data_IF_084829104830
#
_entry.id   IF_084829104830
#
_cell.length_a   1.000
_cell.length_b   1.000
_cell.length_c   1.000
_cell.angle_alpha   90.00
_cell.angle_beta   90.00
_cell.angle_gamma   90.00
#
_symmetry.space_group_name_H-M   'P 1'
#
loop_
_entity.id
_entity.type
_entity.pdbx_description
1 polymer ?
#
# COMPACT_ATOMS: atom_id res chain seq x y z
N UNK A 1 3.16 9.71 -5.22
CA UNK A 1 2.25 9.83 -6.25
C UNK A 1 1.26 9.52 -4.61
N UNK A 2 -0.14 10.31 -4.53
CA UNK A 2 -0.98 9.62 -3.65
C UNK A 2 -1.82 8.26 -4.62
N UNK A 3 -2.22 7.38 -3.45
CA UNK A 3 -3.30 6.69 -3.68
C UNK A 3 -4.48 6.46 -4.60
N UNK A 4 -5.20 7.92 -4.70
CA UNK A 4 -6.12 8.08 -5.40
C UNK A 4 -6.07 8.48 -7.26
N UNK A 5 -4.49 9.29 -7.07
CA UNK A 5 -4.07 9.53 -8.35
C UNK A 5 -3.38 8.25 -9.16
N UNK A 6 -3.11 7.04 -8.20
CA UNK A 6 -2.48 6.22 -8.57
C UNK A 6 -3.53 5.06 -9.39
N UNK A 7 -4.77 5.14 -8.12
CA UNK A 7 -5.87 4.45 -8.69
C UNK A 7 -6.72 5.06 -10.52
N UNK A 8 -6.63 6.47 -10.68
CA UNK A 8 -7.08 7.05 -11.45
C UNK A 8 -6.04 6.90 -12.69
N UNK A 9 -5.18 6.49 -12.66
CA UNK A 9 -3.60 6.41 -13.58
C UNK A 9 -3.77 5.20 -13.82
N UNK A 10 -3.97 3.95 -12.85
CA UNK A 10 -4.13 2.48 -13.45
C UNK A 10 -5.72 1.98 -14.32
N UNK A 11 -6.57 3.24 -13.65
CA UNK A 11 -8.48 2.76 -13.64
C UNK A 11 -8.84 1.88 -12.57
N UNK A 12 -10.01 2.43 -12.47
CA UNK A 12 -10.36 2.13 -11.22
C UNK A 12 -10.69 0.45 -11.58
N UNK A 13 -11.52 0.29 -12.98
CA UNK A 13 -11.71 -1.06 -13.29
C UNK A 13 -10.75 -2.46 -13.44
N UNK A 14 -9.40 -1.96 -13.81
CA UNK A 14 -8.45 -2.72 -13.89
C UNK A 14 -7.89 -2.85 -12.19
N UNK A 15 -8.57 -2.11 -10.98
CA UNK A 15 -7.79 -2.23 -9.83
C UNK A 15 -8.94 -3.20 -9.34
N UNK A 16 -10.16 -2.84 -9.58
CA UNK A 16 -11.21 -3.82 -9.31
C UNK A 16 -10.77 -5.25 -9.74
N UNK A 17 -11.24 -5.58 -10.72
CA UNK A 17 -10.49 -6.90 -11.60
C UNK A 17 -9.48 -7.49 -10.76
N UNK A 18 -8.02 -6.87 -10.54
CA UNK A 18 -6.77 -7.35 -9.85
C UNK A 18 -7.78 -7.91 -8.31
N UNK A 19 -8.38 -7.03 -7.33
CA UNK A 19 -8.35 -6.98 -6.22
C UNK A 19 -9.64 -8.20 -6.16
N UNK A 20 -10.58 -8.90 -7.01
CA UNK A 20 -10.84 -9.91 -7.41
C UNK A 20 -10.21 -10.88 -7.70
N UNK A 21 -9.12 -11.08 -8.57
CA UNK A 21 -8.26 -12.19 -8.54
C UNK A 21 -7.70 -12.43 -7.41
N UNK A 22 -7.18 -11.34 -6.56
CA UNK A 22 -6.38 -11.70 -5.63
C UNK A 22 -7.24 -12.04 -4.98
N UNK A 23 -8.64 -11.39 -4.37
CA UNK A 23 -9.39 -12.12 -3.29
C UNK A 23 -9.69 -14.02 -4.02
N UNK A 24 -9.66 -14.13 -5.25
CA UNK A 24 -9.88 -15.61 -5.33
C UNK A 24 -8.76 -16.67 -4.85
N UNK A 25 -7.61 -15.90 -5.02
CA UNK A 25 -6.27 -16.67 -4.93
C UNK A 25 -5.50 -16.37 -3.19
N UNK A 26 -6.35 -15.52 -2.81
CA UNK A 26 -6.03 -15.13 -1.55
C UNK A 26 -6.83 -14.65 -0.14
N UNK A 27 -8.38 -15.36 -0.11
CA UNK A 27 -9.64 -14.83 0.49
C UNK A 27 -9.57 -14.61 1.91
N UNK A 28 -8.46 -14.90 2.43
CA UNK A 28 -8.10 -14.92 3.93
C UNK A 28 -7.81 -13.47 4.09
N UNK A 29 -6.71 -12.63 3.08
CA UNK A 29 -6.26 -11.39 3.17
C UNK A 29 -6.49 -10.62 2.16
N UNK A 30 -6.78 -10.74 1.27
CA UNK A 30 -7.50 -9.83 -0.42
C UNK A 30 -9.14 -10.03 0.00
N UNK A 31 -9.73 -8.45 -0.43
CA UNK A 31 -10.84 -8.59 0.06
C UNK A 31 -11.43 -7.21 -1.10
N UNK A 32 -12.53 -7.48 -1.49
CA UNK A 32 -12.66 -6.34 -2.28
C UNK A 32 -13.97 -5.61 -1.66
N UNK A 33 -13.35 -3.95 -2.13
CA UNK A 33 -14.01 -2.82 -1.60
C UNK A 33 -15.28 -2.61 -2.87
N UNK A 34 -16.94 -2.34 -1.53
CA UNK A 34 -18.01 -2.22 -2.24
C UNK A 34 -18.07 -1.08 -2.81
N UNK A 35 -17.35 0.16 -2.43
CA UNK A 35 -17.20 1.49 -2.89
C UNK A 35 -16.48 1.29 -4.28
N UNK A 36 -15.79 0.44 -4.17
CA UNK A 36 -14.46 0.60 -5.92
C UNK A 36 -15.26 -0.29 -6.90
N UNK A 37 -16.49 -1.20 -6.51
CA UNK A 37 -17.58 -1.61 -7.19
C UNK A 37 -18.68 -1.39 -7.68
N UNK A 38 -19.16 0.03 -6.95
CA UNK A 38 -20.10 1.21 -6.94
C UNK A 38 -19.51 2.35 -8.64
N UNK A 39 -18.30 2.94 -7.88
CA UNK A 39 -17.13 3.85 -9.03
C UNK A 39 -17.59 3.08 -10.02
N UNK A 40 -16.81 1.75 -10.30
CA UNK A 40 -17.28 1.48 -11.78
C UNK A 40 -18.13 1.01 -12.45
N UNK A 41 -19.10 0.17 -11.86
CA UNK A 41 -20.95 -0.05 -11.78
C UNK A 41 -21.07 1.36 -12.45
N UNK A 42 -20.91 2.59 -12.09
CA UNK A 42 -21.40 3.71 -12.32
C UNK A 42 -19.86 4.15 -13.59
N UNK A 43 -19.39 3.59 -14.00
CA UNK A 43 -18.57 3.82 -15.09
C UNK A 43 -17.86 5.24 -15.07
N UNK A 44 -17.26 5.81 -13.26
CA UNK A 44 -16.18 6.79 -13.38
C UNK A 44 -14.96 6.13 -13.52
N UNK A 45 -14.34 6.52 -14.48
CA UNK A 45 -12.66 6.87 -14.80
C UNK A 45 -12.08 8.05 -14.24
N UNK A 46 -13.01 8.91 -14.10
CA UNK A 46 -11.82 10.54 -12.94
C UNK A 46 -12.34 10.42 -11.83
N UNK A 47 -11.42 9.79 -10.52
CA UNK A 47 -12.10 10.41 -9.44
C UNK A 47 -11.18 11.35 -8.83
N UNK A 48 -10.34 12.36 -9.86
CA UNK A 48 -9.86 13.42 -9.01
C UNK A 48 -9.78 14.71 -9.75
N UNK A 49 -10.31 16.06 -9.23
CA UNK A 49 -10.25 17.34 -9.63
C UNK A 49 -9.05 18.19 -9.03
N UNK A 50 -9.16 19.20 -10.10
CA UNK A 50 -7.95 19.95 -9.41
C UNK A 50 -9.18 21.63 -9.77
N UNK A 51 -9.39 22.11 -8.98
CA UNK A 51 -9.31 23.34 -8.94
C UNK A 51 -8.61 24.38 -8.06
N UNK A 52 -7.09 24.04 -7.92
CA UNK A 52 -6.18 24.64 -7.64
C UNK A 52 -4.79 23.48 -7.03
N UNK A 53 -4.01 23.78 -6.64
CA UNK A 53 -2.36 22.74 -6.23
C UNK A 53 -3.15 21.54 -5.72
N UNK A 54 -4.27 21.41 -4.98
CA UNK A 54 -4.52 20.19 -4.18
C UNK A 54 -5.69 19.38 -4.66
N UNK A 55 -5.43 18.39 -5.40
CA UNK A 55 -6.59 17.66 -6.15
C UNK A 55 -7.63 17.39 -4.82
N UNK A 56 -8.99 17.22 -5.31
CA UNK A 56 -10.16 16.60 -4.77
C UNK A 56 -10.92 15.52 -5.44
N UNK A 57 -12.15 14.91 -4.61
CA UNK A 57 -12.59 13.38 -5.13
C UNK A 57 -13.33 14.68 -6.13
N UNK A 58 -14.07 14.13 -6.97
CA UNK A 58 -14.89 14.88 -7.98
C UNK A 58 -16.34 14.34 -6.92
N UNK A 59 -17.59 15.46 -7.72
CA UNK A 59 -18.30 15.49 -6.85
C UNK A 59 -19.25 13.94 -7.00
N UNK A 60 -19.65 13.53 -8.31
CA UNK A 60 -20.00 11.94 -8.45
C UNK A 60 -18.82 10.86 -7.50
N UNK A 61 -17.89 10.54 -7.49
CA UNK A 61 -17.36 9.80 -6.72
C UNK A 61 -17.64 9.98 -5.27
N UNK A 62 -17.78 11.45 -4.39
CA UNK A 62 -17.70 12.08 -3.39
C UNK A 62 -19.20 11.23 -3.28
N UNK A 63 -20.55 11.28 -4.03
CA UNK A 63 -21.92 10.72 -4.27
C UNK A 63 -21.40 9.34 -4.12
N UNK A 64 -21.18 8.55 -4.36
CA UNK A 64 -21.11 7.24 -4.44
C UNK A 64 -20.76 6.03 -3.42
N UNK A 65 -19.11 7.14 -2.66
CA UNK A 65 -18.76 6.63 -1.33
C UNK A 65 -20.12 6.29 0.28
N UNK A 66 -19.73 5.28 -0.07
CA UNK A 66 -20.86 4.69 1.41
C UNK A 66 -19.11 4.75 2.40
N UNK A 67 -19.45 5.55 3.67
CA UNK A 67 -18.10 5.65 4.62
C UNK A 67 -18.68 5.98 5.90
N UNK A 68 -17.76 5.46 7.05
CA UNK A 68 -18.60 4.90 8.21
C UNK A 68 -18.33 6.34 9.10
N UNK A 69 -19.32 6.73 10.45
CA UNK A 69 -18.80 7.35 11.43
C UNK A 69 -17.31 7.99 11.91
N UNK A 70 -16.59 6.70 11.92
CA UNK A 70 -15.04 6.54 12.45
C UNK A 70 -14.33 6.78 11.79
N UNK A 71 -13.36 8.06 11.33
CA UNK A 71 -12.45 8.31 10.36
C UNK A 71 -11.40 7.56 10.74
N UNK A 72 -10.39 7.08 10.40
CA UNK A 72 -9.11 6.78 10.55
C UNK A 72 -8.19 8.07 10.86
N UNK A 73 -7.23 7.97 11.94
CA UNK A 73 -5.78 9.37 11.73
C UNK A 73 -4.99 8.69 10.85
N UNK A 74 -4.41 9.58 10.16
CA UNK A 74 -3.37 9.31 9.50
C UNK A 74 -1.87 8.60 9.56
N UNK A 75 -1.97 8.43 10.41
CA UNK A 75 -0.79 7.47 11.49
C UNK A 75 -1.10 6.11 10.99
N UNK A 76 -2.47 5.88 11.96
CA UNK A 76 -3.23 4.87 11.60
C UNK A 76 -3.56 3.74 10.26
N UNK A 77 -3.78 4.81 9.32
CA UNK A 77 -3.78 4.55 7.77
C UNK A 77 -2.65 3.69 7.50
N UNK A 78 -1.08 5.09 8.24
CA UNK A 78 -0.25 4.73 7.55
C UNK A 78 0.14 2.99 8.21
N UNK A 79 -0.09 2.90 9.30
CA UNK A 79 0.39 1.86 9.78
C UNK A 79 -0.31 0.30 9.59
N UNK A 80 -1.08 0.45 8.93
CA UNK A 80 -1.98 -0.39 8.01
C UNK A 80 -1.46 -0.91 7.15
N UNK A 81 -0.94 0.22 6.51
CA UNK A 81 -0.38 -0.29 5.24
C UNK A 81 0.94 -0.96 5.53
N UNK A 82 1.89 -0.09 6.30
CA UNK A 82 3.04 -0.67 6.08
C UNK A 82 3.24 -2.55 6.96
N UNK A 83 2.37 -2.37 7.92
CA UNK A 83 1.58 -3.69 8.86
C UNK A 83 1.54 -4.34 7.48
N UNK A 84 0.30 -4.56 6.51
CA UNK A 84 0.24 -5.30 5.46
C UNK A 84 1.24 -5.60 4.84
N UNK A 85 2.33 -4.74 4.51
CA UNK A 85 3.26 -4.62 3.02
C UNK A 85 4.56 -5.58 4.11
N UNK A 86 4.62 -5.49 5.19
CA UNK A 86 5.22 -6.50 5.95
C UNK A 86 5.30 -8.11 6.35
N UNK A 87 3.72 -8.02 6.33
CA UNK A 87 3.50 -9.57 5.95
C UNK A 87 3.52 -9.63 4.77
N UNK A 88 3.09 -9.24 3.68
CA UNK A 88 3.17 -9.97 2.46
C UNK A 88 4.63 -10.10 2.14
N UNK A 89 5.31 -9.33 2.48
CA UNK A 89 6.69 -9.29 1.86
C UNK A 89 7.33 -10.89 2.64
N UNK A 90 6.77 -11.25 3.85
CA UNK A 90 7.37 -12.23 4.53
C UNK A 90 6.69 -13.60 3.88
N UNK A 91 5.66 -13.59 3.30
CA UNK A 91 5.33 -14.74 3.27
C UNK A 91 5.38 -14.77 1.61
N UNK A 92 5.56 -13.75 0.67
CA UNK A 92 6.75 -13.94 -1.08
C UNK A 92 8.25 -14.99 -0.28
N UNK A 93 8.48 -14.36 0.64
CA UNK A 93 9.68 -15.01 1.26
C UNK A 93 9.97 -16.37 1.64
N UNK A 94 8.73 -16.67 2.40
CA UNK A 94 8.39 -17.77 2.87
C UNK A 94 8.09 -19.08 2.27
N UNK A 95 7.39 -18.60 0.82
CA UNK A 95 7.01 -19.40 0.10
C UNK A 95 7.93 -19.33 -1.11
N UNK A 96 8.67 -18.72 -1.02
CA UNK A 96 10.06 -19.25 -2.20
C UNK A 96 9.70 -17.89 -3.46
N UNK A 97 8.38 -17.34 -3.72
CA UNK A 97 8.42 -16.13 -4.51
C UNK A 97 9.40 -15.20 -4.85
N UNK A 98 10.33 -14.57 -4.32
CA UNK A 98 11.60 -13.78 -4.07
C UNK A 98 12.72 -14.72 -3.70
N UNK A 99 13.92 -14.65 -3.68
CA UNK A 99 14.93 -15.10 -3.36
C UNK A 99 15.78 -14.21 -1.76
N UNK A 100 15.52 -12.83 -2.00
CA UNK A 100 15.76 -12.29 -0.76
C UNK A 100 14.92 -10.88 -1.60
N UNK A 101 15.02 -10.45 0.58
CA UNK A 101 14.89 -9.23 0.11
C UNK A 101 15.03 -7.97 -0.71
N UNK A 102 15.89 -7.92 -1.13
CA UNK A 102 16.51 -7.26 -2.18
C UNK A 102 16.38 -6.94 -3.56
N UNK A 103 15.49 -7.80 -4.32
CA UNK A 103 14.62 -8.45 -5.15
C UNK A 103 13.43 -7.50 -5.02
N UNK A 104 12.56 -7.49 -3.80
CA UNK A 104 11.81 -6.73 -3.19
C UNK A 104 11.96 -5.21 -3.56
N UNK A 105 12.88 -4.43 -2.86
CA UNK A 105 13.66 -3.56 -2.86
C UNK A 105 13.81 -2.81 -4.02
N UNK A 106 14.47 -3.34 -5.11
CA UNK A 106 14.73 -3.11 -6.33
C UNK A 106 13.61 -3.13 -7.43
N UNK A 107 12.79 -4.26 -7.31
CA UNK A 107 11.65 -4.35 -8.29
C UNK A 107 10.98 -3.28 -7.45
N UNK A 108 10.35 -2.80 -6.18
CA UNK A 108 9.56 -1.59 -5.96
C UNK A 108 10.21 -0.51 -6.44
N UNK A 109 11.52 0.09 -5.94
CA UNK A 109 12.21 1.68 -6.81
C UNK A 109 11.90 1.31 -7.89
N UNK A 110 12.27 0.40 -8.83
CA UNK A 110 12.34 0.37 -10.31
C UNK A 110 11.19 0.55 -11.35
N UNK A 111 9.91 -0.50 -10.74
CA UNK A 111 8.48 -1.05 -10.79
C UNK A 111 7.34 0.24 -10.15
N UNK A 112 7.38 0.21 -9.29
CA UNK A 112 6.42 0.68 -8.03
C UNK A 112 6.75 2.44 -7.54
N UNK A 113 8.21 2.65 -8.23
CA UNK A 113 8.47 4.06 -7.99
C UNK A 113 9.00 4.72 -6.55
N UNK A 114 9.04 3.38 -5.79
CA UNK A 114 9.79 3.78 -4.50
C UNK A 114 10.71 4.59 -4.00
N UNK A 115 10.22 5.07 -2.94
CA UNK A 115 11.53 6.48 -2.80
C UNK A 115 12.60 5.90 -2.74
N UNK A 116 13.53 6.25 -3.79
CA UNK A 116 15.04 5.74 -3.56
C UNK A 116 15.72 5.89 -2.77
N UNK A 117 15.58 7.46 -2.17
CA UNK A 117 16.64 7.43 -0.61
C UNK A 117 16.05 7.39 0.66
N UNK A 118 14.98 6.41 0.46
CA UNK A 118 14.74 5.56 1.69
C UNK A 118 15.22 4.06 1.53
N UNK A 119 16.11 3.79 0.59
CA UNK A 119 17.03 2.18 0.28
C UNK A 119 16.24 1.41 -0.01
N UNK A 120 14.84 1.59 0.34
CA UNK A 120 14.15 -0.01 -0.10
C UNK A 120 13.06 0.01 0.78
N UNK A 121 11.82 -0.55 0.25
CA UNK A 121 11.02 -1.16 1.50
C UNK A 121 11.01 -1.80 2.56
N UNK A 122 12.33 -2.90 2.65
CA UNK A 122 12.38 -3.03 3.55
C UNK A 122 13.23 -2.89 4.72
N UNK A 123 14.14 -1.77 4.38
CA UNK A 123 14.91 -0.91 4.82
C UNK A 123 14.00 -0.12 6.02
N UNK A 124 12.71 0.60 5.13
CA UNK A 124 11.72 1.11 5.47
C UNK A 124 10.81 1.16 6.77
N UNK A 125 10.38 -0.50 6.26
CA UNK A 125 9.79 -1.23 7.14
C UNK A 125 10.55 -1.83 8.87
N UNK A 126 11.76 -1.86 8.36
CA UNK A 126 12.84 -2.00 9.44
C UNK A 126 12.94 -0.76 10.58
N UNK A 127 13.24 0.50 9.83
CA UNK A 127 13.12 1.50 10.47
C UNK A 127 11.83 2.07 11.18
N UNK A 128 10.81 1.77 10.58
CA UNK A 128 9.44 2.37 11.34
C UNK A 128 8.69 1.17 12.27
N UNK A 129 9.59 0.05 12.54
CA UNK A 129 9.06 -0.95 13.56
C UNK A 129 8.28 -2.04 12.59
N UNK A 130 7.75 -2.21 11.69
CA UNK A 130 6.70 -2.58 10.99
C UNK A 130 6.98 -4.05 10.76
N UNK A 131 8.35 -4.29 10.08
CA UNK A 131 8.44 -5.71 10.37
C UNK A 131 8.86 -6.34 11.70
N UNK A 132 9.34 -5.44 12.91
CA UNK A 132 9.29 -6.30 14.70
C UNK A 132 7.77 -6.86 14.73
N UNK A 133 7.26 -5.49 14.27
CA UNK A 133 5.76 -5.70 15.18
C UNK A 133 4.62 -7.07 14.43
N UNK A 134 4.84 -7.20 12.86
CA UNK A 134 4.55 -7.91 12.50
C UNK A 134 4.98 -9.51 12.20
N UNK A 135 6.50 -9.32 11.81
CA UNK A 135 6.92 -10.68 11.78
C UNK A 135 7.75 -10.99 13.00
N UNK A 136 8.04 -10.64 13.96
CA UNK A 136 9.00 -10.47 15.07
C UNK A 136 10.37 -10.79 15.06
N UNK A 137 10.71 -9.92 13.93
CA UNK A 137 12.16 -10.11 13.51
C UNK A 137 12.20 -8.84 12.69
N UNK A 138 13.50 -8.18 12.58
CA UNK A 138 13.59 -7.49 11.12
C UNK A 138 13.55 -7.98 9.64
N UNK A 139 13.61 -7.68 9.02
CA UNK A 139 14.01 -8.06 7.33
C UNK A 139 15.55 -8.25 7.01
N UNK A 140 16.52 -6.93 7.82
CA UNK A 140 18.06 -6.91 7.75
C UNK A 140 18.88 -7.16 8.81
N UNK A 141 19.95 -7.49 8.68
CA UNK A 141 20.38 -7.84 10.07
C UNK A 141 20.33 -6.77 10.94
N UNK A 142 20.94 -6.43 12.21
CA UNK A 142 21.00 -5.30 13.03
C UNK A 142 22.33 -4.10 12.32
N UNK A 143 22.63 -3.31 12.28
CA UNK A 143 23.88 -2.92 11.31
C UNK A 143 23.36 -2.18 9.91
N UNK A 144 22.46 -3.03 9.54
CA UNK A 144 22.36 -3.03 8.09
C UNK A 144 20.77 -1.74 7.83
N UNK A 145 21.23 -0.46 7.43
CA UNK A 145 19.86 0.32 7.69
C UNK A 145 19.53 0.18 8.84
N UNK A 146 19.97 0.54 10.17
CA UNK A 146 19.85 1.15 11.30
C UNK A 146 19.94 2.07 11.29
N UNK A 147 19.04 2.84 12.16
CA UNK A 147 18.76 4.12 13.11
C UNK A 147 19.49 4.26 13.94
N UNK A 148 20.39 5.42 14.29
CA UNK A 148 21.44 5.36 15.36
C UNK A 148 20.34 5.36 16.44
N UNK A 149 20.88 4.43 17.78
CA UNK A 149 19.68 4.49 18.66
C UNK A 149 19.80 6.16 19.58
N UNK A 150 19.05 6.37 19.66
CA UNK A 150 18.62 7.95 20.57
C UNK A 150 19.51 7.45 21.96
N UNK A 151 21.10 8.58 21.86
CA UNK A 151 21.24 8.53 23.40
C UNK A 151 20.15 9.21 24.03
N UNK A 152 20.12 8.68 25.18
CA UNK A 152 19.34 9.42 26.08
C UNK A 152 19.71 10.93 26.61
#
# INVERSE_FOLDING_TARGET
MSPYLLLQMVGPAVALHVAGSMTTAFPDRFHVSENQRRIVDAGITQLLTWDGPTPRLTNDVAALLEVGTSSSSPAAVLQRAVDALAQEIRIMLEEGVVTEVQDLDLCLILGAGWPFHNGGITPYLDRCGASERVNGRRFLEPGIASVPSRQP
#
